data_IF_900703099278
#
_entry.id   IF_900703099278
#
_cell.length_a   1.000
_cell.length_b   1.000
_cell.length_c   1.000
_cell.angle_alpha   90.00
_cell.angle_beta   90.00
_cell.angle_gamma   90.00
#
_symmetry.space_group_name_H-M   'P 1'
#
loop_
_entity.id
_entity.type
_entity.pdbx_description
1 polymer ?
#
# COMPACT_ATOMS: atom_id res chain seq x y z
N UNK A 1 23.69 -17.77 4.15
CA UNK A 1 24.14 -18.32 2.39
C UNK A 1 23.28 -17.08 1.71
N UNK A 2 24.08 -17.07 0.24
CA UNK A 2 23.10 -16.12 -0.29
C UNK A 2 22.61 -16.43 -1.13
N UNK A 3 21.04 -16.46 -1.32
CA UNK A 3 20.17 -17.30 -2.55
C UNK A 3 20.32 -16.09 -3.56
N UNK A 4 21.58 -16.24 -4.82
CA UNK A 4 21.13 -15.38 -5.97
C UNK A 4 19.94 -15.68 -6.85
N UNK A 5 19.26 -15.16 -7.00
CA UNK A 5 18.06 -15.90 -8.35
C UNK A 5 18.89 -15.13 -9.54
N UNK A 6 19.30 -16.16 -9.99
CA UNK A 6 20.10 -16.08 -11.27
C UNK A 6 19.05 -16.43 -12.06
N UNK A 7 18.21 -15.55 -13.38
CA UNK A 7 17.45 -15.29 -14.46
C UNK A 7 16.67 -14.24 -14.26
N UNK A 8 16.25 -13.34 -13.72
CA UNK A 8 15.52 -12.42 -13.62
C UNK A 8 15.91 -11.38 -13.44
N UNK A 9 16.52 -10.94 -14.65
CA UNK A 9 16.55 -8.98 -14.96
C UNK A 9 15.89 -8.38 -14.46
N UNK A 10 15.80 -7.86 -13.34
CA UNK A 10 14.93 -7.21 -12.89
C UNK A 10 16.05 -5.35 -12.76
N UNK A 11 15.39 -4.63 -13.90
CA UNK A 11 16.14 -3.70 -14.15
C UNK A 11 16.00 -2.76 -13.09
N UNK A 12 17.23 -2.09 -12.93
CA UNK A 12 17.83 -1.22 -11.71
C UNK A 12 16.99 -0.08 -11.82
N UNK A 13 15.64 -0.28 -10.78
CA UNK A 13 14.48 0.81 -10.25
C UNK A 13 14.62 1.70 -10.07
N UNK A 14 16.02 2.26 -9.72
CA UNK A 14 16.37 3.27 -8.88
C UNK A 14 15.76 3.93 -7.15
N UNK A 15 15.12 2.85 -6.88
CA UNK A 15 14.56 2.73 -5.57
C UNK A 15 15.33 2.81 -4.58
N UNK A 16 16.65 1.95 -4.18
CA UNK A 16 17.68 2.29 -3.40
C UNK A 16 17.71 3.75 -2.92
N UNK A 17 18.38 4.36 -4.02
CA UNK A 17 18.12 5.61 -4.04
C UNK A 17 17.37 6.87 -4.20
N UNK A 18 15.97 6.47 -3.69
CA UNK A 18 14.98 7.59 -3.84
C UNK A 18 14.78 8.18 -2.80
N UNK A 19 14.66 9.37 -3.18
CA UNK A 19 13.99 10.43 -2.47
C UNK A 19 12.90 10.56 -1.59
N UNK A 20 12.07 10.31 -2.68
CA UNK A 20 10.31 10.03 -2.17
C UNK A 20 9.76 8.90 -2.51
N UNK A 21 9.88 7.71 -1.78
CA UNK A 21 8.93 6.87 -2.36
C UNK A 21 7.64 6.96 -2.59
N UNK A 22 6.98 6.65 -3.75
CA UNK A 22 5.38 6.59 -3.88
C UNK A 22 5.08 5.67 -4.49
N UNK A 23 3.67 5.50 -4.65
CA UNK A 23 2.74 4.71 -5.51
C UNK A 23 1.53 5.28 -6.19
N UNK A 24 1.31 4.35 -7.72
CA UNK A 24 0.18 5.05 -8.36
C UNK A 24 -0.78 3.74 -8.61
N UNK A 25 -2.01 4.00 -8.94
CA UNK A 25 -3.00 2.95 -8.82
C UNK A 25 -3.98 3.54 -9.90
N UNK A 26 -3.68 2.72 -11.21
CA UNK A 26 -4.68 2.56 -12.28
C UNK A 26 -5.83 2.29 -12.04
N UNK A 27 -6.71 2.82 -12.11
CA UNK A 27 -8.09 2.48 -11.53
C UNK A 27 -8.83 1.34 -13.26
N UNK A 28 -8.59 2.07 -13.87
CA UNK A 28 -8.68 1.13 -15.07
C UNK A 28 -8.38 -0.02 -15.29
N UNK A 29 -7.06 -0.11 -14.84
CA UNK A 29 -6.49 -1.84 -14.85
C UNK A 29 -6.70 -2.48 -13.40
N UNK A 30 -7.33 -1.78 -12.48
CA UNK A 30 -7.36 -2.57 -11.29
C UNK A 30 -8.75 -3.38 -11.12
N UNK A 31 -9.05 -4.97 -11.47
CA UNK A 31 -9.64 -5.96 -11.54
C UNK A 31 -10.53 -6.33 -10.21
N UNK A 32 -10.60 -5.80 -9.21
CA UNK A 32 -10.48 -6.06 -7.67
C UNK A 32 -10.21 -7.46 -7.18
N UNK A 33 -9.05 -8.45 -8.16
CA UNK A 33 -9.11 -9.70 -7.75
C UNK A 33 -7.74 -10.39 -6.65
N UNK A 34 -7.88 -9.11 -5.52
CA UNK A 34 -7.16 -9.16 -4.23
C UNK A 34 -6.08 -9.87 -4.26
N UNK A 35 -5.01 -10.50 -5.56
CA UNK A 35 -4.11 -10.56 -5.08
C UNK A 35 -2.90 -9.85 -4.85
N UNK A 36 -3.01 -8.29 -4.72
CA UNK A 36 -1.97 -7.66 -4.28
C UNK A 36 -2.50 -7.75 -2.75
N UNK A 37 -3.70 -8.01 -1.63
CA UNK A 37 -3.72 -7.97 -0.60
C UNK A 37 -3.12 -9.31 -0.18
N UNK A 38 -3.47 -10.54 -1.00
CA UNK A 38 -2.95 -11.75 -0.51
C UNK A 38 -1.23 -11.78 -0.63
N UNK A 39 -0.93 -11.37 -1.77
CA UNK A 39 0.56 -11.14 -1.58
C UNK A 39 1.29 -10.18 -0.80
N UNK A 40 0.72 -9.32 -0.50
CA UNK A 40 0.94 -8.74 0.90
C UNK A 40 0.64 -9.35 2.23
N UNK A 41 -0.15 -10.06 2.57
CA UNK A 41 -0.39 -11.00 3.59
C UNK A 41 1.02 -11.91 3.23
N UNK A 42 1.24 -12.03 2.31
CA UNK A 42 2.12 -13.60 2.49
C UNK A 42 3.48 -12.91 3.04
N UNK A 43 3.80 -11.91 2.10
CA UNK A 43 5.35 -11.21 1.93
C UNK A 43 5.32 -10.59 3.56
N UNK A 44 4.64 -10.34 4.20
CA UNK A 44 4.63 -9.53 5.15
C UNK A 44 3.95 -10.49 6.45
N UNK A 45 3.97 -11.45 6.47
CA UNK A 45 3.62 -12.39 7.42
C UNK A 45 2.17 -12.28 8.37
N UNK A 46 1.06 -11.36 7.76
CA UNK A 46 0.22 -10.46 8.05
C UNK A 46 -0.85 -11.41 9.36
N UNK A 47 -0.78 -11.27 10.19
CA UNK A 47 -1.70 -12.38 10.94
C UNK A 47 -3.13 -12.46 10.22
N UNK A 48 -3.67 -13.76 10.22
CA UNK A 48 -5.21 -14.23 10.19
C UNK A 48 -6.12 -13.16 10.32
N UNK A 49 -7.11 -12.88 9.52
CA UNK A 49 -8.07 -11.95 10.30
C UNK A 49 -7.71 -10.25 9.93
N UNK A 50 -6.29 -10.12 9.54
CA UNK A 50 -6.09 -8.49 9.25
C UNK A 50 -5.57 -8.43 7.92
N UNK A 51 -5.53 -6.94 7.68
CA UNK A 51 -5.33 -6.59 6.13
C UNK A 51 -4.18 -5.33 6.09
N UNK A 52 -2.92 -5.22 5.56
CA UNK A 52 -2.46 -4.05 5.51
C UNK A 52 -2.71 -3.74 4.19
N UNK A 53 -3.33 -4.02 3.39
CA UNK A 53 -3.82 -3.89 1.72
C UNK A 53 -5.49 -4.62 2.00
N UNK A 54 -6.19 -3.46 1.23
CA UNK A 54 -7.57 -4.01 1.18
C UNK A 54 -8.18 -4.00 -0.42
N UNK A 55 -8.98 -4.55 -0.78
CA UNK A 55 -9.57 -3.63 -2.34
C UNK A 55 -10.66 -3.46 -1.96
N UNK A 56 -11.65 -2.15 -2.09
CA UNK A 56 -12.39 -1.64 -2.34
C UNK A 56 -13.44 -1.52 -3.61
N UNK A 57 -15.12 -1.81 -3.20
CA UNK A 57 -15.74 -1.38 -4.21
C UNK A 57 -16.31 -0.16 -3.95
N UNK A 58 -16.34 0.53 -5.40
CA UNK A 58 -16.29 2.09 -5.66
C UNK A 58 -17.74 2.21 -6.55
N UNK A 59 -18.82 3.17 -5.84
CA UNK A 59 -19.85 3.43 -7.03
C UNK A 59 -20.73 2.07 -6.99
N UNK A 60 -20.61 0.88 -6.08
CA UNK A 60 -21.29 -0.09 -6.21
C UNK A 60 -22.37 -0.30 -4.51
N UNK A 61 -23.55 -1.15 -4.91
CA UNK A 61 -24.42 -1.13 -4.02
C UNK A 61 -23.73 -1.98 -2.64
N UNK A 62 -22.98 -2.48 -3.13
CA UNK A 62 -22.58 -3.16 -1.65
C UNK A 62 -20.99 -3.99 -2.29
N UNK A 63 -20.23 -4.74 -1.40
CA UNK A 63 -18.88 -5.25 -2.09
C UNK A 63 -19.11 -6.21 -2.95
N UNK A 64 -18.31 -5.82 -4.14
CA UNK A 64 -18.60 -6.95 -5.48
C UNK A 64 -19.62 -6.89 -5.99
N UNK A 65 -20.20 -5.88 -5.81
CA UNK A 65 -21.66 -5.94 -6.46
C UNK A 65 -22.38 -4.47 -6.65
N UNK A 66 -22.33 -4.50 -8.45
CA UNK A 66 -22.34 -2.97 -9.05
C UNK A 66 -23.71 -2.27 -8.72
N UNK A 67 -23.86 -1.13 -9.08
CA UNK A 67 -24.79 -0.69 -8.77
C UNK A 67 -25.98 0.20 -9.97
N UNK A 68 -26.82 0.34 -10.05
CA UNK A 68 -27.93 0.85 -11.57
C UNK A 68 -28.21 -0.68 -11.88
N UNK A 69 -28.94 -0.40 -12.77
CA UNK A 69 -29.87 -1.90 -13.90
C UNK A 69 -29.24 -1.76 -15.33
N UNK A 70 -29.41 -2.61 -15.48
CA UNK A 70 -28.51 -3.33 -17.03
C UNK A 70 -29.08 -2.55 -18.08
N UNK A 71 -28.67 -1.97 -19.20
CA UNK A 71 -26.91 -2.11 -19.17
C UNK A 71 -25.88 -1.38 -18.63
N UNK A 72 -26.63 -0.02 -18.02
CA UNK A 72 -26.24 1.19 -17.30
C UNK A 72 -25.55 0.55 -15.18
N UNK A 73 -24.65 -0.37 -15.47
CA UNK A 73 -24.10 -0.83 -14.53
C UNK A 73 -22.68 0.69 -14.11
N UNK A 74 -22.75 0.89 -12.91
CA UNK A 74 -21.55 1.56 -12.26
C UNK A 74 -20.74 0.49 -11.61
N UNK A 75 -19.20 0.08 -11.43
CA UNK A 75 -18.34 -0.35 -9.97
C UNK A 75 -17.11 -0.34 -10.61
N UNK A 76 -16.36 0.01 -9.59
CA UNK A 76 -15.17 0.57 -9.90
C UNK A 76 -14.46 0.00 -8.38
N UNK A 77 -12.72 -0.60 -8.88
CA UNK A 77 -12.02 -1.31 -7.51
C UNK A 77 -11.14 -0.17 -7.08
N UNK A 78 -10.99 0.27 -5.89
CA UNK A 78 -10.07 1.14 -5.48
C UNK A 78 -8.85 -0.36 -4.54
N UNK A 79 -7.56 -0.36 -4.69
CA UNK A 79 -6.63 -0.96 -3.91
C UNK A 79 -6.32 -0.17 -2.94
N UNK A 80 -6.39 -0.24 -1.61
CA UNK A 80 -5.98 0.75 -0.78
C UNK A 80 -4.65 0.56 0.69
N UNK A 81 -4.39 0.94 0.54
CA UNK A 81 -2.90 0.63 1.73
C UNK A 81 -2.39 2.07 2.71
N UNK A 82 -1.39 2.15 3.48
CA UNK A 82 -0.78 3.28 3.68
C UNK A 82 -0.03 3.98 2.95
N UNK A 83 -0.94 5.52 3.16
CA UNK A 83 -0.52 6.47 2.02
C UNK A 83 0.96 6.93 2.11
N UNK A 84 1.51 6.60 2.89
CA UNK A 84 3.09 7.10 3.60
C UNK A 84 3.09 8.65 3.49
N UNK A 85 2.19 9.30 4.35
CA UNK A 85 1.94 10.98 3.60
C UNK A 85 2.94 11.87 3.94
N UNK A 86 3.36 12.65 3.31
CA UNK A 86 4.40 13.55 3.69
C UNK A 86 4.21 14.41 5.02
N UNK A 87 3.10 14.67 5.07
CA UNK A 87 2.66 15.24 6.65
C UNK A 87 1.61 14.15 7.65
N UNK A 88 2.53 13.25 7.37
CA UNK A 88 2.04 11.79 8.60
C UNK A 88 1.08 12.59 10.07
N UNK A 89 -0.31 12.40 10.45
CA UNK A 89 -0.85 12.74 11.48
C UNK A 89 -0.58 11.76 12.41
N UNK A 90 -0.74 10.39 12.31
CA UNK A 90 -0.36 9.36 13.01
C UNK A 90 1.39 9.41 13.38
N UNK A 91 2.36 10.21 12.66
CA UNK A 91 4.00 9.98 13.21
C UNK A 91 3.44 11.38 14.56
N UNK A 92 2.70 12.46 14.24
CA UNK A 92 2.52 13.32 15.48
C UNK A 92 1.98 13.12 16.45
N UNK A 93 1.13 12.07 16.17
CA UNK A 93 -0.04 11.46 17.38
C UNK A 93 0.70 10.66 18.23
N UNK A 94 2.31 10.14 17.92
CA UNK A 94 2.55 8.76 18.98
C UNK A 94 3.22 9.03 20.12
N UNK A 95 2.77 8.69 21.10
CA UNK A 95 3.82 9.70 22.24
C UNK A 95 5.26 9.34 22.58
N UNK A 96 5.04 7.89 21.84
CA UNK A 96 6.67 7.00 21.98
C UNK A 96 7.71 7.24 21.49
N UNK A 97 7.04 8.22 20.01
CA UNK A 97 7.87 7.94 18.73
C UNK A 97 7.97 6.50 17.97
N UNK A 98 7.42 5.70 18.34
CA UNK A 98 7.24 4.46 17.81
C UNK A 98 6.57 4.51 16.34
N UNK A 99 6.14 5.24 16.26
CA UNK A 99 5.60 5.82 14.53
C UNK A 99 6.46 7.07 14.22
N UNK A 100 7.50 6.78 12.85
CA UNK A 100 8.50 7.64 12.52
C UNK A 100 8.34 7.44 10.84
N UNK A 101 8.61 8.73 10.40
CA UNK A 101 8.70 8.82 9.06
C UNK A 101 10.88 8.91 8.48
N UNK A 102 10.87 7.42 7.44
CA UNK A 102 12.35 7.91 6.93
C UNK A 102 12.35 8.57 5.97
N UNK A 103 13.80 8.82 5.62
CA UNK A 103 14.56 9.93 4.85
C UNK A 103 13.63 9.75 3.59
N UNK A 104 13.35 8.66 3.29
CA UNK A 104 12.90 8.19 1.79
C UNK A 104 11.55 8.60 1.44
N UNK A 105 10.83 8.87 2.41
CA UNK A 105 9.43 9.80 2.88
C UNK A 105 8.87 8.25 3.64
N UNK A 106 9.18 7.26 3.71
CA UNK A 106 8.58 5.45 4.28
C UNK A 106 8.04 5.97 5.67
N UNK A 107 6.84 5.85 6.28
CA UNK A 107 6.53 6.06 7.40
C UNK A 107 6.32 4.85 7.96
N UNK A 108 7.11 4.64 8.96
CA UNK A 108 7.43 2.89 9.69
C UNK A 108 7.08 2.99 11.12
N UNK A 109 7.07 2.13 11.69
CA UNK A 109 6.66 1.22 13.06
C UNK A 109 8.07 0.35 13.78
N UNK A 110 8.26 1.49 15.09
CA UNK A 110 9.62 0.70 15.86
C UNK A 110 8.71 -0.26 16.66
N UNK A 111 8.54 -1.56 16.71
CA UNK A 111 7.40 -2.02 17.44
C UNK A 111 8.07 -2.56 18.95
N UNK A 112 9.67 -2.56 18.81
CA UNK A 112 10.06 -2.49 20.87
C UNK A 112 9.24 -0.90 21.21
N UNK A 113 9.21 0.09 20.66
CA UNK A 113 8.94 1.42 21.54
C UNK A 113 7.51 1.65 21.18
N UNK A 114 6.42 0.63 20.76
CA UNK A 114 5.35 0.80 20.71
C UNK A 114 4.66 0.41 21.57
N UNK A 115 3.77 1.02 22.06
CA UNK A 115 3.27 0.52 23.68
C UNK A 115 1.74 0.51 23.29
N UNK A 116 1.17 0.35 21.95
CA UNK A 116 0.32 -0.30 21.24
C UNK A 116 -1.29 0.50 21.69
N UNK A 117 -1.08 2.16 22.67
CA UNK A 117 -1.94 2.59 22.83
C UNK A 117 -3.47 3.46 21.67
N UNK A 118 -2.69 2.93 20.59
CA UNK A 118 -3.49 2.94 19.23
C UNK A 118 -4.31 4.54 18.82
N UNK A 119 -3.27 5.47 19.13
CA UNK A 119 -3.84 7.23 19.30
C UNK A 119 -3.01 6.90 17.41
N UNK A 120 -2.55 6.11 16.79
CA UNK A 120 -2.08 6.57 15.53
C UNK A 120 -2.83 5.91 14.89
N UNK A 121 -3.75 4.81 15.18
CA UNK A 121 -4.97 4.58 14.16
C UNK A 121 -6.44 5.51 14.24
N UNK A 122 -6.60 6.16 15.43
CA UNK A 122 -7.50 7.26 15.25
C UNK A 122 -7.15 8.53 14.27
N UNK A 123 -5.83 9.08 14.63
CA UNK A 123 -5.63 10.13 13.91
C UNK A 123 -5.41 9.96 12.21
N UNK A 124 -5.47 8.73 11.97
CA UNK A 124 -5.28 8.13 11.14
C UNK A 124 -6.47 8.22 9.99
N UNK A 125 -6.72 9.19 9.02
CA UNK A 125 -8.13 9.77 8.29
C UNK A 125 -8.33 8.31 7.33
N UNK A 126 -7.56 7.32 6.71
CA UNK A 126 -7.51 6.21 6.06
C UNK A 126 -7.80 5.21 6.48
N UNK A 127 -8.02 4.91 7.79
CA UNK A 127 -8.00 3.44 8.70
C UNK A 127 -7.79 2.26 7.94
N UNK A 128 -5.81 2.28 7.70
CA UNK A 128 -4.72 1.82 7.18
C UNK A 128 -3.69 1.61 8.03
N UNK A 129 -4.11 1.01 9.34
CA UNK A 129 -3.78 0.32 10.45
C UNK A 129 -3.98 -0.28 11.57
N UNK A 130 -3.81 -1.57 11.33
CA UNK A 130 -4.01 -2.77 11.94
C UNK A 130 -3.63 -2.71 13.24
N UNK A 131 -4.14 -3.89 14.18
CA UNK A 131 -3.99 -3.55 15.40
C UNK A 131 -3.76 -5.39 15.76
N UNK A 132 -3.07 -5.54 16.44
CA UNK A 132 -2.24 -7.44 16.87
C UNK A 132 -3.46 -7.37 17.98
N UNK A 133 -4.60 -7.87 18.50
CA UNK A 133 -4.97 -8.05 19.58
C UNK A 133 -4.49 -9.46 19.94
N UNK A 134 -4.05 -10.40 19.59
CA UNK A 134 -3.99 -11.84 20.49
C UNK A 134 -2.49 -12.06 19.67
N UNK A 135 -1.94 -12.70 20.39
CA UNK A 135 -0.35 -13.48 19.77
C UNK A 135 -0.71 -14.07 18.11
N UNK A 136 -0.11 -13.33 17.40
CA UNK A 136 -0.47 -14.37 16.08
C UNK A 136 -0.40 -15.43 15.37
N UNK A 137 -1.00 -15.75 15.18
CA UNK A 137 -0.88 -17.48 14.77
C UNK A 137 0.07 -17.26 13.35
N UNK A 138 1.53 -17.89 13.65
CA UNK A 138 2.01 -17.58 12.10
C UNK A 138 2.19 -19.37 11.68
N UNK A 139 0.80 -18.96 10.79
CA UNK A 139 1.72 -20.17 9.84
C UNK A 139 2.75 -20.24 9.14
N UNK A 140 4.06 -21.49 9.19
CA UNK A 140 4.85 -21.26 7.98
C UNK A 140 4.70 -21.09 6.70
N UNK A 141 5.42 -19.92 5.93
CA UNK A 141 4.84 -19.61 4.32
C UNK A 141 4.86 -21.34 3.95
N UNK A 142 3.17 -20.96 2.96
CA UNK A 142 3.67 -22.48 2.23
C UNK A 142 4.75 -21.87 1.18
N UNK A 143 5.35 -22.56 1.21
CA UNK A 143 6.72 -22.98 -0.20
C UNK A 143 6.97 -21.97 -0.75
N UNK A 144 6.78 -20.59 -0.62
CA UNK A 144 6.85 -18.99 -1.42
C UNK A 144 8.17 -18.98 -0.56
N UNK A 145 9.60 -18.68 -1.89
CA UNK A 145 10.95 -18.30 -1.17
C UNK A 145 10.13 -16.70 -1.06
N UNK A 146 9.85 -16.28 0.18
CA UNK A 146 9.66 -14.56 0.31
C UNK A 146 11.37 -13.92 0.89
N UNK A 147 11.14 -13.32 0.01
CA UNK A 147 12.23 -12.37 -0.57
C UNK A 147 12.95 -11.70 1.15
N UNK A 148 13.76 -11.70 1.48
CA UNK A 148 13.73 -10.94 3.04
C UNK A 148 13.11 -11.77 4.08
N UNK A 149 13.83 -11.79 5.40
CA UNK A 149 13.28 -12.32 7.06
C UNK A 149 12.31 -11.67 7.57
N UNK A 150 11.17 -11.84 7.21
CA UNK A 150 9.96 -11.09 7.68
C UNK A 150 9.75 -11.68 9.34
N UNK A 151 9.93 -10.87 10.04
CA UNK A 151 9.94 -11.09 11.30
C UNK A 151 8.64 -11.66 12.25
N UNK A 152 8.72 -12.44 13.20
CA UNK A 152 7.32 -13.04 14.19
C UNK A 152 6.52 -11.31 14.27
N UNK A 153 4.98 -11.49 14.30
CA UNK A 153 4.66 -10.18 14.37
C UNK A 153 4.12 -10.46 16.06
N UNK A 154 4.70 -8.91 16.96
CA UNK A 154 4.22 -9.24 18.22
C UNK A 154 2.94 -8.85 18.52
N UNK A 155 2.50 -9.41 19.47
CA UNK A 155 1.03 -9.10 20.10
C UNK A 155 1.18 -7.64 20.89
N UNK A 156 0.24 -6.70 20.60
CA UNK A 156 -0.04 -5.46 21.05
C UNK A 156 0.47 -4.04 20.45
N UNK A 157 0.35 -4.55 19.28
CA UNK A 157 1.53 -3.21 18.55
C UNK A 157 0.34 -2.86 17.19
N UNK A 158 0.53 -2.01 16.79
CA UNK A 158 -0.18 -1.14 15.65
C UNK A 158 0.79 -1.94 14.30
N UNK A 159 0.16 -2.42 13.45
CA UNK A 159 0.68 -2.72 12.17
C UNK A 159 0.27 -1.70 11.11
N UNK A 160 1.29 -1.56 9.93
CA UNK A 160 0.66 -1.06 8.64
C UNK A 160 1.27 -1.50 7.57
N UNK A 161 0.97 -0.94 6.17
CA UNK A 161 2.07 -1.38 4.96
C UNK A 161 3.44 -0.61 5.03
N UNK A 162 4.36 -0.92 5.15
CA UNK A 162 5.80 -0.50 5.38
C UNK A 162 6.57 -0.17 3.76
N UNK A 163 5.72 -0.56 3.04
CA UNK A 163 6.22 -0.42 1.45
C UNK A 163 7.20 -1.37 1.15
N UNK A 164 7.38 -2.64 1.46
CA UNK A 164 7.98 -3.37 1.68
C UNK A 164 9.44 -3.40 2.14
N UNK A 165 9.79 -2.61 2.91
CA UNK A 165 11.06 -1.89 3.22
C UNK A 165 12.62 -2.98 3.14
N UNK A 166 11.89 -4.04 3.64
CA UNK A 166 12.54 -5.08 3.13
C UNK A 166 12.99 -5.44 2.22
N UNK A 167 12.02 -5.56 0.48
CA UNK A 167 12.53 -5.12 -0.81
C UNK A 167 13.17 -4.22 -0.81
N UNK A 168 12.05 -2.92 -0.91
CA UNK A 168 13.05 -1.41 -1.21
C UNK A 168 14.15 -1.55 -1.16
N UNK A 169 14.83 -1.90 0.15
CA UNK A 169 15.80 -1.39 0.67
C UNK A 169 16.82 -2.44 -0.62
N UNK A 170 16.47 -3.65 -0.80
CA UNK A 170 17.25 -4.28 -1.59
C UNK A 170 17.36 -3.90 -3.30
N UNK A 171 16.26 -2.72 -3.07
CA UNK A 171 15.92 -2.14 -4.80
C UNK A 171 15.15 -2.87 -5.57
N UNK A 172 14.35 -3.75 -4.79
CA UNK A 172 13.27 -4.62 -5.05
C UNK A 172 11.49 -3.88 -5.02
N UNK A 173 10.92 -3.80 -6.28
CA UNK A 173 9.72 -3.75 -5.89
C UNK A 173 8.54 -4.42 -4.82
N UNK A 174 7.72 -3.39 -4.29
CA UNK A 174 6.73 -4.35 -3.31
C UNK A 174 5.87 -5.49 -4.14
N UNK A 175 5.90 -6.17 -3.31
CA UNK A 175 5.37 -7.55 -3.49
C UNK A 175 4.27 -7.15 -4.50
N UNK A 176 3.41 -6.73 -3.44
CA UNK A 176 1.61 -5.88 -4.34
C UNK A 176 1.96 -5.53 -5.63
N UNK A 177 2.68 -5.20 -6.24
CA UNK A 177 2.95 -4.15 -7.31
C UNK A 177 3.77 -5.44 -8.35
N UNK A 178 4.50 -6.10 -8.08
CA UNK A 178 4.64 -7.18 -8.63
C UNK A 178 3.68 -8.61 -8.80
N UNK A 179 3.06 -8.64 -8.29
CA UNK A 179 1.97 -9.73 -7.82
C UNK A 179 0.80 -8.64 -8.79
N UNK A 180 0.52 -8.03 -9.27
CA UNK A 180 -0.88 -7.30 -9.69
C UNK A 180 -0.77 -7.45 -11.06
N UNK A 181 -1.73 -8.53 -11.79
CA UNK A 181 -1.99 -9.37 -13.16
C UNK A 181 -1.51 -8.85 -13.87
N UNK A 182 -2.78 -7.15 -13.78
CA UNK A 182 -3.31 -5.94 -14.97
C UNK A 182 -2.06 -5.13 -14.68
N UNK A 183 -0.86 -5.21 -13.77
CA UNK A 183 -0.14 -3.98 -13.57
C UNK A 183 -0.63 -2.94 -13.31
N UNK A 184 -2.00 -2.97 -12.57
CA UNK A 184 -2.65 -1.63 -11.91
C UNK A 184 -1.56 -0.55 -11.05
N UNK A 185 -0.62 -1.39 -10.40
CA UNK A 185 -0.12 -0.71 -9.06
C UNK A 185 1.75 -0.72 -10.06
N UNK A 186 1.78 0.85 -9.64
CA UNK A 186 3.00 1.34 -10.32
C UNK A 186 3.55 2.29 -9.05
N UNK A 187 5.21 1.62 -8.85
CA UNK A 187 5.84 2.02 -7.67
C UNK A 187 7.06 2.82 -7.65
N UNK A 188 7.89 3.82 -7.35
CA UNK A 188 8.97 4.63 -7.38
C UNK A 188 8.97 5.50 -6.80
N UNK A 189 10.03 6.86 -7.24
CA UNK A 189 10.31 7.79 -6.58
C UNK A 189 9.69 9.45 -7.50
N UNK A 190 8.69 9.88 -6.65
CA UNK A 190 7.88 11.16 -6.85
C UNK A 190 8.69 12.24 -7.37
N UNK A 191 9.97 12.34 -6.48
CA UNK A 191 10.70 13.36 -6.76
C UNK A 191 11.39 13.06 -7.84
N UNK A 192 11.91 12.42 -8.80
CA UNK A 192 12.54 11.75 -9.75
C UNK A 192 11.65 11.65 -10.83
N UNK A 193 12.01 13.09 -11.98
CA UNK A 193 11.26 13.26 -13.18
C UNK A 193 11.05 12.18 -14.08
N UNK A 194 12.39 11.38 -14.34
CA UNK A 194 12.03 10.33 -15.32
C UNK A 194 11.41 8.93 -14.65
N UNK A 195 11.21 8.68 -13.21
CA UNK A 195 10.47 7.43 -13.29
C UNK A 195 9.37 7.30 -13.00
N UNK A 196 8.25 6.32 -13.74
CA UNK A 196 7.13 6.24 -13.88
C UNK A 196 6.22 6.65 -13.32
N UNK A 197 6.38 6.63 -12.13
CA UNK A 197 5.48 7.12 -11.49
C UNK A 197 5.02 8.30 -11.72
N UNK A 198 6.20 9.20 -12.03
CA UNK A 198 6.17 11.08 -12.20
C UNK A 198 5.46 10.93 -13.38
N UNK A 199 5.56 10.25 -14.06
CA UNK A 199 5.66 10.57 -15.34
C UNK A 199 4.31 9.84 -15.84
N UNK A 200 3.20 9.22 -14.94
CA UNK A 200 2.49 8.82 -15.23
C UNK A 200 1.26 9.95 -14.26
N UNK A 201 2.35 10.93 -13.17
CA UNK A 201 1.15 11.69 -12.40
C UNK A 201 1.08 12.81 -13.40
N UNK A 202 2.08 12.94 -14.28
CA UNK A 202 2.41 14.32 -15.37
C UNK A 202 1.16 14.06 -16.74
N UNK A 203 1.53 12.72 -16.60
CA UNK A 203 0.58 12.71 -18.28
C UNK A 203 -1.22 12.49 -17.91
N UNK A 204 -1.41 11.47 -16.83
CA UNK A 204 -2.27 11.09 -16.46
C UNK A 204 -3.16 11.93 -15.42
N UNK A 205 -4.95 12.27 -15.52
CA UNK A 205 -5.36 12.67 -14.04
C UNK A 205 -5.40 12.20 -12.91
N UNK A 206 -4.98 12.56 -11.96
CA UNK A 206 -4.66 12.08 -10.67
C UNK A 206 -5.45 12.63 -9.72
N UNK A 207 -6.22 11.56 -8.62
CA UNK A 207 -6.01 12.34 -7.21
C UNK A 207 -5.43 11.35 -6.10
N UNK A 208 -5.94 12.41 -4.69
CA UNK A 208 -5.61 11.77 -3.51
C UNK A 208 -6.68 11.53 -2.63
N UNK A 209 -6.96 10.81 -1.88
CA UNK A 209 -8.00 10.06 -0.91
C UNK A 209 -8.09 11.88 0.00
N UNK A 210 -8.92 12.32 0.26
CA UNK A 210 -9.03 13.57 1.65
C UNK A 210 -8.08 14.54 1.26
N UNK A 211 -7.92 15.32 0.07
CA UNK A 211 -7.12 15.90 -0.01
C UNK A 211 -7.02 17.42 1.11
N UNK A 212 -8.24 17.39 1.62
CA UNK A 212 -8.96 18.70 2.89
C UNK A 212 -7.83 18.07 3.66
N UNK A 213 -7.66 16.43 3.93
CA UNK A 213 -7.12 16.93 5.85
C UNK A 213 -5.07 17.25 5.20
N UNK A 214 -4.69 17.62 4.32
CA UNK A 214 -3.80 18.20 4.61
C UNK A 214 -2.44 17.19 4.64
N UNK A 215 -2.99 15.83 4.62
CA UNK A 215 -1.86 15.02 5.24
C UNK A 215 -0.83 14.63 4.51
N UNK A 216 -1.11 14.96 2.56
CA UNK A 216 -0.15 14.82 1.72
C UNK A 216 0.31 13.78 1.22
N UNK A 217 -0.81 12.71 0.78
CA UNK A 217 -0.37 11.20 0.48
C UNK A 217 0.18 11.01 -0.89
N UNK A 218 1.56 10.09 -0.33
CA UNK A 218 2.23 9.25 -1.64
C UNK A 218 2.10 8.69 -2.19
N UNK A 219 0.58 8.05 -2.44
CA UNK A 219 -0.50 7.46 -3.15
C UNK A 219 -1.40 7.87 -3.81
N UNK A 220 -0.84 7.79 -5.31
CA UNK A 220 -2.03 8.58 -5.79
C UNK A 220 -2.93 7.62 -6.74
N UNK A 221 -4.22 7.85 -6.93
CA UNK A 221 -5.12 7.64 -8.34
C UNK A 221 -5.17 7.61 -9.12
N UNK A 222 -4.99 7.19 -10.48
CA UNK A 222 -5.18 7.53 -11.84
C UNK A 222 -7.05 7.60 -11.81
N UNK A 223 -7.29 8.61 -12.51
CA UNK A 223 -9.20 8.48 -12.72
C UNK A 223 -9.20 7.71 -13.23
N UNK A 224 -10.49 7.34 -13.52
CA UNK A 224 -11.02 6.15 -14.24
C UNK A 224 -11.53 6.89 -15.19
N UNK A 225 -11.49 6.69 -16.72
CA UNK A 225 -11.85 7.02 -17.75
C UNK A 225 -12.86 6.11 -18.49
N UNK A 226 -13.80 6.35 -18.66
CA UNK A 226 -14.91 5.42 -20.08
C UNK A 226 -16.05 5.66 -19.36
N UNK A 227 -17.14 5.48 -19.93
CA UNK A 227 -18.63 5.42 -20.51
C UNK A 227 -19.11 4.96 -18.85
N UNK A 228 -19.99 5.97 -18.08
CA UNK A 228 -20.75 5.69 -17.27
C UNK A 228 -19.81 5.45 -15.66
N UNK A 229 -18.44 6.33 -15.75
CA UNK A 229 -18.16 6.85 -14.54
C UNK A 229 -18.21 8.49 -14.29
N UNK A 230 -19.26 8.78 -13.40
CA UNK A 230 -19.42 10.14 -12.73
C UNK A 230 -18.29 9.52 -11.77
N UNK A 231 -17.19 11.36 -12.02
CA UNK A 231 -16.30 11.09 -10.97
C UNK A 231 -16.57 10.99 -9.39
N UNK A 232 -16.57 10.14 -9.14
CA UNK A 232 -16.57 9.94 -7.60
C UNK A 232 -15.79 9.99 -6.55
N UNK A 233 -15.21 11.55 -6.33
CA UNK A 233 -14.78 11.74 -5.31
C UNK A 233 -15.13 11.72 -4.04
N UNK A 234 -14.19 10.70 -3.45
CA UNK A 234 -14.47 10.56 -1.68
C UNK A 234 -14.21 11.73 -0.93
#
# INVERSE_FOLDING_TARGET
MSTSYEGIDVPDSGIKKATRLGMVVDQNKCIGCWTCAVACKEQQNVPIGLYWLRVLTVGGDAMDTPAGTFPDLTMAYQSTNCFHCDNPPCVKACPTQATYKMANGIVNVNYDRCIGCRYCMVACPYDNRVFNWRAPVQEPPASVTVVGETPARPKGVVEKCTFCVQRTSEGLLPRCVVACPTGARTFGDLDDPNSEVSILLRDRPSYVVFPERGTKPSLHYLIRTGPNVEGGAF
#
